data_IF_505067442798
#
_entry.id   IF_505067442798
#
_cell.length_a   1.000
_cell.length_b   1.000
_cell.length_c   1.000
_cell.angle_alpha   90.00
_cell.angle_beta   90.00
_cell.angle_gamma   90.00
#
_symmetry.space_group_name_H-M   'P 1'
#
loop_
_entity.id
_entity.type
_entity.pdbx_description
1 polymer ?
#
# COMPACT_ATOMS: atom_id res chain seq x y z
N UNK A 1 41.78 -39.81 0.42
CA UNK A 1 40.83 -39.81 -0.20
C UNK A 1 40.19 -39.69 0.73
N UNK A 2 38.80 -38.66 0.53
CA UNK A 2 38.01 -38.64 1.42
C UNK A 2 36.98 -40.15 1.33
N UNK A 3 36.38 -40.17 2.74
CA UNK A 3 35.70 -41.49 2.87
C UNK A 3 34.42 -41.14 2.71
N UNK A 4 33.43 -42.26 1.91
CA UNK A 4 32.34 -41.60 1.35
C UNK A 4 31.15 -41.58 2.69
N UNK A 5 31.42 -41.62 4.02
CA UNK A 5 30.22 -41.17 4.81
C UNK A 5 30.76 -39.57 5.07
N UNK A 6 31.74 -39.47 4.96
CA UNK A 6 32.14 -37.78 5.31
C UNK A 6 31.72 -37.00 3.69
N UNK A 7 31.56 -37.89 2.57
CA UNK A 7 30.59 -36.82 1.58
C UNK A 7 29.48 -37.25 1.94
N UNK A 8 28.63 -37.67 2.20
CA UNK A 8 27.55 -38.03 2.52
C UNK A 8 27.24 -37.16 3.50
N UNK A 9 27.52 -36.73 4.76
CA UNK A 9 27.31 -35.77 5.93
C UNK A 9 27.71 -34.27 5.66
N UNK A 10 28.47 -34.39 4.45
CA UNK A 10 28.55 -33.32 4.06
C UNK A 10 27.91 -32.41 3.05
N UNK A 11 27.27 -33.31 1.89
CA UNK A 11 26.37 -33.48 1.66
C UNK A 11 25.04 -32.65 1.70
N UNK A 12 24.66 -33.47 2.88
CA UNK A 12 23.20 -32.97 3.61
C UNK A 12 23.73 -31.91 4.26
N UNK A 13 24.55 -31.63 4.77
CA UNK A 13 24.66 -30.74 5.46
C UNK A 13 24.28 -29.28 5.03
N UNK A 14 25.07 -29.65 3.91
CA UNK A 14 24.77 -28.08 2.65
C UNK A 14 23.48 -28.04 2.04
N UNK A 15 23.00 -29.24 1.47
CA UNK A 15 21.57 -29.58 1.65
C UNK A 15 20.49 -28.59 2.37
N UNK A 16 20.60 -28.87 3.78
CA UNK A 16 20.00 -28.28 4.86
C UNK A 16 20.49 -26.93 4.86
N UNK A 17 21.29 -26.57 4.92
CA UNK A 17 21.73 -25.32 4.88
C UNK A 17 20.91 -24.29 3.93
N UNK A 18 21.40 -24.86 2.58
CA UNK A 18 20.70 -24.01 0.74
C UNK A 18 19.05 -24.07 1.65
N UNK A 19 18.48 -24.98 2.09
CA UNK A 19 17.30 -25.12 2.09
C UNK A 19 16.59 -23.97 3.81
N UNK A 20 17.64 -23.95 4.62
CA UNK A 20 17.17 -22.71 5.93
C UNK A 20 17.23 -21.36 4.84
N UNK A 21 18.51 -21.53 4.42
CA UNK A 21 18.62 -20.22 4.05
C UNK A 21 17.23 -19.77 3.00
N UNK A 22 17.34 -20.79 1.93
CA UNK A 22 15.65 -20.39 0.76
C UNK A 22 14.91 -20.04 1.77
N UNK A 23 14.64 -20.92 3.00
CA UNK A 23 13.28 -20.74 3.70
C UNK A 23 12.96 -19.33 4.52
N UNK A 24 14.26 -18.81 4.68
CA UNK A 24 14.33 -17.67 5.78
C UNK A 24 13.85 -16.49 4.37
N UNK A 25 14.44 -16.88 3.28
CA UNK A 25 14.52 -15.49 2.35
C UNK A 25 13.23 -15.46 1.91
N UNK A 26 12.46 -16.74 2.15
CA UNK A 26 11.39 -16.95 1.47
C UNK A 26 9.96 -16.23 2.51
N UNK A 27 10.24 -16.57 3.59
CA UNK A 27 9.59 -16.05 4.48
C UNK A 27 9.55 -14.66 4.66
N UNK A 28 11.01 -14.09 4.98
CA UNK A 28 10.74 -12.78 4.98
C UNK A 28 10.11 -11.73 3.70
N UNK A 29 10.23 -12.75 2.49
CA UNK A 29 9.19 -12.10 1.30
C UNK A 29 7.62 -12.27 1.48
N UNK A 30 6.95 -13.58 2.07
CA UNK A 30 5.64 -13.35 2.38
C UNK A 30 5.32 -12.61 3.59
N UNK A 31 5.90 -12.20 4.54
CA UNK A 31 5.88 -11.34 5.39
C UNK A 31 5.47 -10.26 5.22
N UNK A 32 6.39 -9.56 4.06
CA UNK A 32 6.35 -8.54 3.69
C UNK A 32 5.07 -7.79 2.29
N UNK A 33 4.63 -9.33 1.72
CA UNK A 33 3.53 -8.86 0.61
C UNK A 33 2.49 -9.32 1.52
N UNK A 34 2.55 -9.62 2.54
CA UNK A 34 0.71 -9.54 3.48
C UNK A 34 0.94 -9.35 4.55
N UNK A 35 1.50 -7.93 4.46
CA UNK A 35 1.19 -6.85 5.70
C UNK A 35 0.60 -5.79 5.62
N UNK A 36 -0.62 -5.66 5.89
CA UNK A 36 -1.07 -4.88 6.63
C UNK A 36 -2.67 -4.77 7.25
N UNK A 37 -2.41 -4.19 8.81
CA UNK A 37 -3.75 -3.69 9.13
C UNK A 37 -3.89 -2.86 8.67
N UNK A 38 -3.41 -1.53 8.41
CA UNK A 38 -3.56 -0.10 8.81
C UNK A 38 -2.75 0.95 7.92
N UNK A 39 -3.27 0.48 6.06
CA UNK A 39 -2.61 0.51 5.06
C UNK A 39 -3.85 1.44 4.16
N UNK A 40 -3.43 2.72 4.13
CA UNK A 40 -4.42 3.72 3.32
C UNK A 40 -4.18 3.66 1.49
N UNK A 41 -5.22 3.17 0.94
CA UNK A 41 -5.26 3.15 -0.45
C UNK A 41 -5.76 4.39 -1.68
N UNK A 42 -5.76 4.92 -2.74
CA UNK A 42 -5.95 6.30 -2.95
C UNK A 42 -7.55 6.29 -3.25
N UNK A 43 -8.18 7.16 -3.60
CA UNK A 43 -9.57 7.22 -3.62
C UNK A 43 -9.89 5.96 -4.97
N UNK A 44 -11.30 5.70 -4.54
CA UNK A 44 -11.45 4.24 -4.82
C UNK A 44 -11.34 3.12 -5.50
N UNK A 45 -10.27 2.84 -4.76
CA UNK A 45 -9.37 1.42 -4.25
C UNK A 45 -10.42 0.50 -4.03
N UNK A 46 -10.61 -1.00 -4.77
CA UNK A 46 -11.17 -2.03 -3.99
C UNK A 46 -10.84 -2.59 -2.68
N UNK A 47 -11.40 -3.47 -2.48
CA UNK A 47 -11.23 -4.20 -0.75
C UNK A 47 -9.63 -4.62 -1.44
N UNK A 48 -9.10 -5.00 -0.01
CA UNK A 48 -7.68 -4.77 -0.01
C UNK A 48 -7.12 -6.09 -0.58
N UNK A 49 -7.87 -7.37 -0.80
CA UNK A 49 -7.71 -8.61 -1.46
C UNK A 49 -8.05 -8.70 -2.51
N UNK A 50 -9.27 -7.44 -3.06
CA UNK A 50 -9.21 -7.21 -4.41
C UNK A 50 -8.69 -6.51 -5.28
N UNK A 51 -8.18 -5.63 -4.34
CA UNK A 51 -7.35 -4.48 -5.11
C UNK A 51 -5.70 -5.09 -5.45
N UNK A 52 -5.19 -5.95 -4.40
CA UNK A 52 -3.94 -6.51 -4.43
C UNK A 52 -3.88 -7.75 -5.75
N UNK A 53 -5.21 -8.42 -6.00
CA UNK A 53 -5.44 -9.21 -7.15
C UNK A 53 -5.51 -8.64 -8.49
N UNK A 54 -5.56 -7.16 -8.31
CA UNK A 54 -6.59 -6.37 -9.56
C UNK A 54 -5.39 -5.30 -10.10
N UNK A 55 -4.81 -4.66 -8.97
CA UNK A 55 -3.28 -4.05 -8.92
C UNK A 55 -2.72 -4.35 -10.18
N UNK A 56 -1.87 -4.09 -11.20
CA UNK A 56 -1.08 -4.70 -12.05
C UNK A 56 0.46 -4.07 -12.02
N UNK A 57 0.62 -2.91 -10.89
CA UNK A 57 1.89 -2.35 -10.35
C UNK A 57 1.88 -1.18 -11.70
N UNK A 58 1.17 -0.91 -12.51
CA UNK A 58 1.79 0.06 -13.68
C UNK A 58 2.55 1.46 -13.17
N UNK A 59 2.07 2.34 -12.19
CA UNK A 59 2.33 3.39 -11.45
C UNK A 59 1.60 4.70 -11.93
N UNK A 60 0.59 4.55 -12.99
CA UNK A 60 -0.08 5.76 -13.35
C UNK A 60 -0.59 6.00 -12.71
N UNK A 61 -1.47 5.68 -11.71
CA UNK A 61 -1.77 6.67 -10.38
C UNK A 61 -1.42 7.28 -9.91
N UNK A 62 0.00 7.12 -9.47
CA UNK A 62 0.70 7.69 -9.10
C UNK A 62 1.33 9.21 -9.72
N UNK A 63 1.81 8.98 -11.46
CA UNK A 63 2.00 9.50 -12.13
C UNK A 63 0.87 10.76 -12.40
N UNK A 64 -0.49 10.41 -12.54
CA UNK A 64 -1.52 11.22 -12.71
C UNK A 64 -1.47 11.99 -11.50
N UNK A 65 -1.10 11.92 -10.19
CA UNK A 65 -1.29 12.53 -8.86
C UNK A 65 -0.48 13.84 -8.98
N UNK A 66 -1.40 14.98 -8.86
CA UNK A 66 -0.59 16.48 -9.26
C UNK A 66 0.44 16.83 -8.00
N UNK A 67 0.09 16.13 -6.29
CA UNK A 67 0.62 16.69 -5.55
C UNK A 67 1.56 15.46 -4.63
N UNK A 68 2.14 14.61 -5.33
CA UNK A 68 2.93 13.50 -5.15
C UNK A 68 2.37 12.98 -3.88
N UNK A 69 0.89 12.45 -3.45
CA UNK A 69 0.62 12.34 -2.51
C UNK A 69 0.66 10.80 -2.63
N UNK A 70 0.95 9.74 -3.66
CA UNK A 70 1.06 8.29 -4.11
C UNK A 70 1.90 8.09 -4.30
N UNK A 71 2.81 6.83 -3.72
CA UNK A 71 3.82 6.41 -3.89
C UNK A 71 3.96 5.05 -3.78
N UNK A 72 4.41 4.47 -4.80
CA UNK A 72 4.83 2.53 -4.55
C UNK A 72 5.50 2.27 -3.91
N UNK A 73 4.84 1.17 -3.21
CA UNK A 73 5.47 0.81 -1.65
C UNK A 73 6.56 -0.06 -2.21
N UNK A 74 7.83 -0.12 -1.91
CA UNK A 74 9.78 -0.36 -2.18
C UNK A 74 9.82 -1.20 -1.08
N UNK A 75 11.20 -2.16 -1.43
CA UNK A 75 10.68 -3.32 -0.23
C UNK A 75 11.91 -2.51 0.92
N UNK A 76 11.19 -2.72 1.82
CA UNK A 76 11.23 -2.39 3.45
C UNK A 76 10.14 -1.49 4.22
N UNK A 77 9.14 -1.17 3.43
CA UNK A 77 8.05 -0.87 3.59
C UNK A 77 6.73 -0.95 4.55
N UNK A 78 7.61 -2.41 4.64
CA UNK A 78 6.16 -3.21 5.34
C UNK A 78 5.05 -3.14 4.78
N UNK A 79 4.75 -3.03 3.25
CA UNK A 79 3.48 -3.31 2.41
C UNK A 79 4.08 -3.58 0.61
N UNK A 80 2.63 -4.03 0.56
CA UNK A 80 2.33 -5.14 -0.62
C UNK A 80 3.38 -4.69 -1.84
N UNK A 81 4.37 -4.96 -2.03
CA UNK A 81 5.45 -4.50 -3.21
C UNK A 81 4.77 -3.80 -4.39
N UNK A 82 4.97 -3.17 -4.70
CA UNK A 82 4.86 -2.20 -6.52
C UNK A 82 3.25 -1.70 -6.07
N UNK A 83 2.76 -1.57 -5.09
CA UNK A 83 1.12 -1.10 -5.15
C UNK A 83 1.27 0.43 -4.13
N UNK A 84 0.19 1.10 -4.57
CA UNK A 84 0.42 2.61 -4.35
C UNK A 84 -0.49 2.63 -3.09
N UNK A 85 0.47 3.98 -2.29
CA UNK A 85 -0.34 3.83 -0.74
C UNK A 85 0.25 5.64 -0.80
N UNK A 86 -0.43 6.14 0.43
CA UNK A 86 0.07 7.10 0.71
C UNK A 86 -0.12 7.27 2.48
N UNK A 87 0.60 8.15 3.03
CA UNK A 87 0.47 8.38 4.67
C UNK A 87 0.22 9.71 4.56
N UNK A 88 -0.98 9.74 5.49
CA UNK A 88 -1.54 11.20 5.31
C UNK A 88 -1.17 12.54 6.39
N UNK A 89 -0.04 12.16 7.00
CA UNK A 89 0.79 12.89 8.19
C UNK A 89 1.96 13.07 6.88
N UNK A 90 2.54 12.25 6.08
CA UNK A 90 3.65 13.39 5.51
C UNK A 90 3.05 14.48 4.52
N UNK A 91 2.31 13.25 3.39
CA UNK A 91 1.63 14.24 2.24
C UNK A 91 0.02 14.50 2.29
N UNK A 92 -0.93 14.45 2.60
CA UNK A 92 -2.74 14.02 2.40
C UNK A 92 -2.70 14.02 1.29
N UNK A 93 -3.82 13.52 1.20
CA UNK A 93 -4.60 13.28 -0.37
C UNK A 93 -5.60 15.00 0.31
N UNK A 94 -5.36 15.22 -0.93
CA UNK A 94 -6.07 16.92 -1.16
C UNK A 94 -6.90 16.77 -2.24
N UNK A 95 -7.97 15.45 -2.43
CA UNK A 95 -9.43 15.06 -2.77
C UNK A 95 -9.87 16.30 -4.11
N UNK A 96 -8.78 15.74 -5.05
CA UNK A 96 -9.11 16.64 -5.74
C UNK A 96 -10.28 16.75 -6.70
N UNK A 97 -11.55 17.18 -7.06
CA UNK A 97 -12.49 17.19 -7.67
C UNK A 97 -12.85 16.31 -8.92
N UNK A 98 -11.49 16.13 -9.83
CA UNK A 98 -11.58 15.86 -10.60
C UNK A 98 -10.61 14.34 -10.28
N UNK A 99 -10.36 14.27 -9.88
CA UNK A 99 -9.95 12.77 -8.99
C UNK A 99 -9.04 11.89 -10.44
N UNK A 100 -8.11 12.67 -10.54
CA UNK A 100 -6.79 12.62 -11.98
C UNK A 100 -6.41 10.94 -11.76
N UNK A 101 -6.03 10.55 -10.52
CA UNK A 101 -5.75 9.59 -10.24
C UNK A 101 -6.52 7.97 -10.59
N UNK A 102 -7.52 8.12 -10.40
CA UNK A 102 -8.36 6.99 -10.69
C UNK A 102 -9.15 6.57 -12.37
N UNK A 103 -9.08 7.54 -13.16
CA UNK A 103 -9.34 7.06 -14.52
C UNK A 103 -8.54 6.29 -15.18
N UNK A 104 -7.14 7.01 -14.93
CA UNK A 104 -6.06 6.37 -15.61
C UNK A 104 -5.49 5.01 -14.99
N UNK A 105 -6.43 4.25 -14.18
CA UNK A 105 -6.42 3.18 -13.97
C UNK A 105 -6.59 2.14 -14.87
N UNK A 106 -5.95 1.03 -15.77
CA UNK A 106 -6.44 0.35 -16.59
C UNK A 106 -7.02 -0.71 -16.22
N UNK A 107 -6.43 -1.52 -15.00
CA UNK A 107 -6.76 -2.50 -14.53
C UNK A 107 -8.51 -2.45 -13.73
N UNK A 108 -8.41 -1.32 -13.39
CA UNK A 108 -9.93 -0.82 -12.36
C UNK A 108 -9.22 -1.67 -11.51
N UNK A 109 -8.46 -1.81 -10.48
CA UNK A 109 -8.28 -1.95 -9.41
C UNK A 109 -8.62 -0.37 -8.41
N UNK A 110 -8.56 0.64 -9.29
CA UNK A 110 -9.36 2.03 -9.12
C UNK A 110 -10.26 1.70 -9.43
N UNK A 111 -11.57 2.07 -9.15
CA UNK A 111 -12.94 2.01 -9.46
C UNK A 111 -13.54 2.87 -9.83
N UNK A 112 -13.79 3.91 -10.80
CA UNK A 112 -14.56 4.92 -11.31
C UNK A 112 -16.07 4.95 -10.57
N UNK A 113 -16.57 3.77 -10.77
CA UNK A 113 -17.95 3.99 -9.93
C UNK A 113 -17.94 4.43 -8.66
N UNK A 114 -16.94 3.39 -8.07
CA UNK A 114 -17.14 3.75 -6.42
C UNK A 114 -16.88 5.66 -6.17
N UNK A 115 -16.32 6.47 -7.19
CA UNK A 115 -15.90 8.15 -6.73
C UNK A 115 -17.08 8.41 -7.84
N UNK A 116 -18.05 7.90 -8.22
CA UNK A 116 -18.74 8.57 -9.46
C UNK A 116 -20.06 8.42 -8.90
N UNK A 117 -21.16 9.57 -8.92
CA UNK A 117 -22.61 10.16 -8.53
C UNK A 117 -22.85 10.43 -9.93
N UNK A 118 -23.87 9.99 -10.38
CA UNK A 118 -24.56 10.95 -11.10
C UNK A 118 -24.00 10.88 -13.06
N UNK A 119 -23.26 9.72 -13.64
CA UNK A 119 -22.23 9.57 -14.26
C UNK A 119 -21.34 11.12 -13.95
N UNK A 120 -20.98 11.35 -12.85
CA UNK A 120 -20.02 12.70 -12.59
C UNK A 120 -18.59 12.11 -11.36
N UNK A 121 -17.91 12.58 -11.31
CA UNK A 121 -16.55 11.55 -10.22
C UNK A 121 -17.02 13.16 -9.03
N UNK A 122 -17.14 12.23 -7.92
CA UNK A 122 -17.15 13.06 -6.43
C UNK A 122 -16.64 12.15 -5.74
N UNK A 123 -15.65 13.44 -5.05
CA UNK A 123 -14.23 13.00 -4.01
C UNK A 123 -15.18 12.92 -2.63
N UNK A 124 -16.68 13.16 -2.93
CA UNK A 124 -17.26 13.00 -1.62
C UNK A 124 -17.38 11.56 -1.18
N UNK A 125 -17.75 10.73 -2.22
CA UNK A 125 -17.91 9.24 -2.30
C UNK A 125 -16.78 8.70 -1.85
N UNK A 126 -15.46 8.96 -2.45
CA UNK A 126 -14.17 8.49 -1.80
C UNK A 126 -14.31 7.76 -0.57
N UNK A 127 -13.76 6.46 -0.30
CA UNK A 127 -13.53 5.30 0.87
C UNK A 127 -11.78 5.11 1.22
N UNK A 128 -11.32 6.10 1.86
CA UNK A 128 -9.54 5.91 1.42
C UNK A 128 -9.08 5.90 3.15
N UNK A 129 -10.03 5.27 4.13
CA UNK A 129 -9.81 4.98 5.84
C UNK A 129 -10.60 6.24 5.86
N UNK A 130 -11.06 6.12 7.85
CA UNK A 130 -11.57 6.61 8.56
C UNK A 130 -11.09 7.42 8.91
N UNK A 131 -11.11 9.14 9.49
CA UNK A 131 -10.52 9.71 9.86
C UNK A 131 -11.79 10.12 11.00
N UNK A 132 -10.83 9.86 12.71
CA UNK A 132 -11.54 10.11 13.69
C UNK A 132 -10.56 11.02 14.32
N UNK A 133 -11.96 12.28 14.58
CA UNK A 133 -11.33 13.96 15.79
C UNK A 133 -11.65 13.37 16.92
N UNK A 134 -10.47 13.54 17.82
CA UNK A 134 -10.34 13.76 19.40
C UNK A 134 -11.14 15.10 19.47
N UNK A 135 -12.35 15.42 19.72
CA UNK A 135 -12.83 16.92 20.50
C UNK A 135 -12.03 16.96 21.70
N UNK A 136 -11.83 16.10 22.29
CA UNK A 136 -10.85 16.92 24.11
C UNK A 136 -9.52 17.17 23.69
N UNK A 137 -8.71 16.72 22.68
CA UNK A 137 -7.50 17.48 22.49
C UNK A 137 -7.37 17.83 21.00
N UNK A 138 -8.65 18.29 20.17
CA UNK A 138 -8.33 18.81 19.17
C UNK A 138 -8.58 20.30 19.65
N UNK A 139 -7.49 21.54 19.49
CA UNK A 139 -7.58 22.91 19.63
C UNK A 139 -8.77 23.05 18.67
N UNK A 140 -8.98 23.13 17.85
CA UNK A 140 -9.81 23.55 16.78
C UNK A 140 -11.06 23.51 17.30
N UNK A 141 -11.82 22.78 18.43
CA UNK A 141 -12.78 22.52 19.11
C UNK A 141 -12.67 23.93 20.47
N UNK A 142 -11.42 24.09 20.96
CA UNK A 142 -11.58 24.94 21.35
C UNK A 142 -11.50 26.64 20.60
N UNK A 143 -11.27 26.80 19.51
CA UNK A 143 -11.80 27.69 18.46
C UNK A 143 -10.32 28.42 17.78
N UNK A 144 -8.94 27.14 17.89
CA UNK A 144 -7.97 27.84 17.10
C UNK A 144 -8.36 27.55 15.63
N UNK A 145 -7.61 27.57 14.45
CA UNK A 145 -7.65 27.62 13.31
C UNK A 145 -7.43 26.33 13.22
N UNK A 146 -7.47 25.16 12.21
CA UNK A 146 -6.91 24.06 12.09
C UNK A 146 -5.26 23.79 11.28
N UNK A 147 -4.80 24.56 11.63
CA UNK A 147 -3.17 25.11 10.86
C UNK A 147 -2.09 25.08 12.08
N UNK A 148 -2.83 25.09 13.45
CA UNK A 148 -1.76 25.47 14.88
C UNK A 148 -1.10 23.70 14.80
N UNK A 149 -2.08 22.62 14.73
CA UNK A 149 -1.62 21.55 15.28
C UNK A 149 -0.50 20.97 14.05
N UNK A 150 0.68 20.59 14.35
CA UNK A 150 1.36 20.00 12.99
C UNK A 150 2.02 18.53 14.06
#
# INVERSE_FOLDING_TARGET
MISDRRKFILGSARAVGLMALGGLIWSAYIDEATASKLLLRPPGALSEDDFLKTCIKCGMCVEACPYDTLVLATPGDNKPLGTPFFEPREIPCYMCPDIPCVPVCPSGALDIKSVSKNEQLDIDMARMGLAVVDAKNCIAFWGIQCDACY
#
